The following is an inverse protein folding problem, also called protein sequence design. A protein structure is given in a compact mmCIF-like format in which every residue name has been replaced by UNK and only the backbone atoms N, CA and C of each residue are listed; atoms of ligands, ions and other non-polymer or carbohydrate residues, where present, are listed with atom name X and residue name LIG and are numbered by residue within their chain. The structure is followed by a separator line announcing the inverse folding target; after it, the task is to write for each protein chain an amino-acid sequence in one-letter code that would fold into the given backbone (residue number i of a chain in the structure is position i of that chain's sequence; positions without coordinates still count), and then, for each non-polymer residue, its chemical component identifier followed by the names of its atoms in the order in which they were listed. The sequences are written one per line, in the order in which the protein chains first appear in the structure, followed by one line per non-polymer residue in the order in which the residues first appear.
data_IF_578962669763
#
_entry.id   IF_578962669763
#
_cell.length_a   1.000
_cell.length_b   1.000
_cell.length_c   1.000
_cell.angle_alpha   90.00
_cell.angle_beta   90.00
_cell.angle_gamma   90.00
#
_symmetry.space_group_name_H-M   'P 1'
#
loop_
_entity.id
_entity.type
_entity.pdbx_description
1 polymer ?
#
# COMPACT_ATOMS: atom_id res chain seq x y z
N UNK A 1 -2.18 25.98 -22.53
CA UNK A 1 -2.85 24.59 -21.92
C UNK A 1 -2.45 23.73 -22.25
N UNK A 2 -1.73 22.96 -22.80
CA UNK A 2 -1.00 21.97 -23.22
C UNK A 2 0.37 21.67 -22.22
N UNK A 3 1.03 22.59 -21.74
CA UNK A 3 2.75 22.48 -21.15
C UNK A 3 2.30 22.65 -19.67
N UNK A 4 0.44 22.78 -19.36
CA UNK A 4 0.17 22.80 -17.94
C UNK A 4 0.17 21.39 -17.88
N UNK A 5 -0.75 20.85 -19.09
CA UNK A 5 -1.35 19.61 -18.54
C UNK A 5 -0.24 18.20 -18.88
N UNK A 6 0.87 18.67 -19.56
CA UNK A 6 1.92 17.89 -19.11
C UNK A 6 2.94 17.64 -18.03
N UNK A 7 3.16 18.98 -17.68
CA UNK A 7 3.29 19.28 -16.49
C UNK A 7 2.60 18.34 -15.04
N UNK A 8 1.45 18.72 -15.11
CA UNK A 8 0.24 17.83 -14.19
C UNK A 8 0.63 16.15 -14.35
N UNK A 9 0.35 15.68 -15.46
CA UNK A 9 0.53 14.06 -15.83
C UNK A 9 2.12 13.47 -15.04
N UNK A 10 2.91 14.90 -15.47
CA UNK A 10 4.26 14.29 -14.60
C UNK A 10 4.64 14.10 -13.70
N UNK A 11 3.92 15.18 -13.14
CA UNK A 11 4.04 15.18 -11.17
C UNK A 11 3.07 14.08 -10.74
N UNK A 12 2.23 13.52 -11.48
CA UNK A 12 1.35 12.49 -10.91
C UNK A 12 2.11 11.30 -11.10
N UNK A 13 2.49 11.00 -12.42
CA UNK A 13 3.10 10.13 -12.57
C UNK A 13 4.11 9.52 -12.16
N UNK A 14 5.05 10.35 -11.66
CA UNK A 14 5.86 10.15 -10.38
C UNK A 14 5.97 10.16 -9.09
N UNK A 15 4.65 10.76 -9.12
CA UNK A 15 4.05 10.41 -6.94
C UNK A 15 4.11 9.20 -6.51
N UNK A 16 3.16 8.39 -7.94
CA UNK A 16 2.59 7.33 -7.74
C UNK A 16 3.48 6.06 -8.44
N UNK A 17 4.39 6.75 -9.26
CA UNK A 17 5.26 5.51 -9.38
C UNK A 17 6.17 5.38 -7.93
N UNK A 18 6.90 6.50 -7.99
CA UNK A 18 7.07 6.31 -6.15
C UNK A 18 6.27 5.19 -5.49
N UNK A 19 5.34 5.38 -5.25
CA UNK A 19 4.65 4.59 -4.37
C UNK A 19 4.65 3.22 -4.52
N UNK A 20 4.15 2.81 -6.26
CA UNK A 20 4.05 1.48 -6.81
C UNK A 20 5.61 0.87 -6.72
N UNK A 21 6.62 1.66 -6.87
CA UNK A 21 8.16 1.14 -6.13
C UNK A 21 8.08 0.07 -4.95
N UNK A 22 7.72 0.36 -4.11
CA UNK A 22 7.67 -0.21 -2.42
C UNK A 22 6.62 -1.69 -3.06
N UNK A 23 5.46 -1.62 -3.90
CA UNK A 23 5.19 -2.85 -4.50
C UNK A 23 5.99 -3.61 -5.60
N UNK A 24 7.10 -3.08 -5.89
CA UNK A 24 7.95 -3.75 -6.82
C UNK A 24 9.25 -4.20 -5.57
N UNK A 25 9.52 -3.61 -4.47
CA UNK A 25 10.32 -3.59 -3.76
C UNK A 25 9.61 -5.07 -2.66
N UNK A 26 8.92 -5.16 -2.45
CA UNK A 26 7.57 -6.51 -2.10
C UNK A 26 8.31 -7.81 -2.49
N UNK A 27 7.83 -7.78 -4.33
CA UNK A 27 7.70 -8.73 -5.02
C UNK A 27 9.46 -9.17 -5.02
N UNK A 28 10.06 -8.36 -5.27
CA UNK A 28 11.56 -8.76 -5.26
C UNK A 28 12.13 -9.39 -3.82
N UNK A 29 11.70 -8.72 -2.68
CA UNK A 29 11.87 -9.52 -1.27
C UNK A 29 11.63 -11.01 -1.44
N UNK A 30 10.26 -11.50 -1.75
CA UNK A 30 9.68 -12.77 -2.21
C UNK A 30 10.57 -13.37 -2.86
N UNK A 31 10.75 -12.99 -4.37
CA UNK A 31 11.32 -13.81 -5.38
C UNK A 31 12.91 -13.69 -5.15
N UNK A 32 13.44 -12.94 -4.76
CA UNK A 32 14.86 -12.87 -4.72
C UNK A 32 15.77 -13.08 -3.75
N UNK A 33 15.49 -12.49 -2.41
CA UNK A 33 15.85 -12.68 -1.24
C UNK A 33 14.85 -13.50 -0.71
N UNK A 34 14.12 -14.20 -0.61
CA UNK A 34 13.93 -15.46 0.09
C UNK A 34 13.59 -16.58 -0.79
N UNK A 35 13.99 -16.53 -1.94
CA UNK A 35 13.88 -17.53 -3.24
C UNK A 35 11.95 -18.24 -2.77
N UNK A 36 11.42 -17.83 -2.71
CA UNK A 36 10.17 -18.44 -2.21
C UNK A 36 8.93 -17.00 -3.06
N UNK A 37 8.61 -18.09 -4.43
CA UNK A 37 7.84 -17.50 -5.18
C UNK A 37 6.27 -17.20 -4.93
N UNK A 38 6.24 -16.20 -4.02
CA UNK A 38 5.18 -15.67 -3.21
C UNK A 38 4.69 -14.48 -4.65
N UNK A 39 3.09 -14.40 -5.20
CA UNK A 39 1.78 -13.17 -5.41
C UNK A 39 1.03 -12.60 -4.30
N UNK A 40 1.37 -13.22 -2.64
CA UNK A 40 0.62 -12.83 -1.77
C UNK A 40 1.13 -10.75 -1.80
N UNK A 41 2.25 -10.45 -2.09
CA UNK A 41 2.70 -9.36 -2.01
C UNK A 41 1.59 -8.48 -2.55
N UNK A 42 0.93 -8.91 -4.04
CA UNK A 42 0.39 -8.09 -4.80
C UNK A 42 -1.47 -8.01 -4.24
N UNK A 43 -1.60 -8.94 -3.07
CA UNK A 43 -3.03 -8.95 -2.57
C UNK A 43 -3.17 -8.47 -1.39
N UNK A 44 -1.79 -8.33 -0.42
CA UNK A 44 -1.78 -7.69 0.86
C UNK A 44 -1.55 -6.07 1.00
N UNK A 45 -0.77 -5.46 -0.40
CA UNK A 45 -0.46 -4.45 -0.66
C UNK A 45 -1.97 -3.94 -0.44
N UNK A 46 -3.03 -4.26 -1.38
CA UNK A 46 -4.17 -3.59 -1.55
C UNK A 46 -5.33 -3.64 -0.14
N UNK A 47 -4.60 -4.94 1.02
CA UNK A 47 -5.31 -4.91 2.21
C UNK A 47 -5.01 -4.04 2.97
N UNK A 48 -3.66 -3.49 3.09
CA UNK A 48 -3.10 -2.32 3.75
C UNK A 48 -3.55 -0.96 3.62
N UNK A 49 -4.09 -0.85 1.86
CA UNK A 49 -5.35 0.07 1.18
C UNK A 49 -6.67 0.58 1.93
N UNK A 50 -6.78 -1.07 1.33
CA UNK A 50 -9.00 -0.81 2.51
C UNK A 50 -8.69 -0.93 3.12
N UNK A 51 -8.21 -1.09 4.59
CA UNK A 51 -7.83 -0.85 5.94
C UNK A 51 -7.79 0.52 6.01
N UNK A 52 -6.37 1.27 5.35
CA UNK A 52 -6.53 2.24 5.82
C UNK A 52 -7.82 3.06 4.91
N UNK A 53 -8.11 3.25 3.78
CA UNK A 53 -9.14 3.96 3.25
C UNK A 53 -10.44 3.40 4.23
N UNK A 54 -10.98 2.18 4.99
CA UNK A 54 -12.34 2.41 5.87
C UNK A 54 -12.07 3.31 6.90
N UNK A 55 -10.59 3.11 7.63
CA UNK A 55 -10.68 3.80 8.38
C UNK A 55 -10.70 5.65 8.56
N UNK A 56 -10.26 5.61 7.97
CA UNK A 56 -9.94 7.22 7.10
C UNK A 56 -10.97 8.11 6.62
N UNK A 57 -12.07 7.46 5.90
CA UNK A 57 -13.47 7.60 5.46
C UNK A 57 -14.79 7.24 6.61
N UNK A 58 -14.34 6.46 7.61
CA UNK A 58 -14.90 5.96 8.89
C UNK A 58 -14.62 7.34 10.38
N UNK A 59 -13.56 8.59 9.63
CA UNK A 59 -12.88 9.62 10.40
C UNK A 59 -12.27 8.89 11.53
N UNK A 60 -11.72 7.79 11.94
CA UNK A 60 -10.38 7.77 12.32
C UNK A 60 -8.86 8.11 11.57
N UNK A 61 -8.43 8.54 12.93
CA UNK A 61 -7.05 9.52 12.91
C UNK A 61 -6.36 8.33 11.79
N UNK A 62 -5.66 9.16 11.17
CA UNK A 62 -4.72 8.65 9.53
C UNK A 62 -3.61 7.74 10.32
N UNK A 63 -3.24 8.04 11.14
CA UNK A 63 -1.78 7.54 12.41
C UNK A 63 -2.20 6.09 12.48
N UNK A 64 -3.58 5.82 13.00
CA UNK A 64 -4.09 4.75 13.47
C UNK A 64 -4.15 3.50 12.71
N UNK A 65 -4.84 4.11 11.25
CA UNK A 65 -5.14 3.65 9.96
C UNK A 65 -3.77 2.78 9.20
N UNK A 66 -2.75 3.45 9.21
CA UNK A 66 -1.29 3.49 9.04
C UNK A 66 -0.82 1.72 10.02
N UNK A 67 -1.15 1.65 11.44
CA UNK A 67 -1.32 0.85 12.51
C UNK A 67 -1.90 -0.26 11.72
N UNK A 68 -3.43 0.24 11.59
CA UNK A 68 -4.29 -0.99 11.33
C UNK A 68 -3.46 -1.69 10.22
N UNK A 69 -3.14 -0.85 9.21
CA UNK A 69 -2.96 -0.98 7.35
C UNK A 69 -1.41 -2.63 7.67
N UNK A 70 -0.56 -1.27 8.54
CA UNK A 70 0.38 -2.69 8.66
C UNK A 70 0.56 -4.13 9.15
N UNK A 71 -0.66 -3.99 10.52
CA UNK A 71 -0.99 -5.40 11.08
C UNK A 71 -1.77 -6.16 10.21
N UNK A 72 -2.50 -5.60 9.09
CA UNK A 72 -3.50 -6.58 8.15
C UNK A 72 -2.39 -6.48 6.83
N UNK A 73 -0.99 -6.14 6.41
CA UNK A 73 0.00 -7.14 6.21
C UNK A 73 0.71 -8.35 6.86
N UNK A 74 0.89 -7.57 7.95
CA UNK A 74 1.72 -8.50 8.40
C UNK A 74 0.66 -9.95 8.83
N UNK A 75 -0.33 -10.30 8.75
CA UNK A 75 -1.62 -11.09 8.88
C UNK A 75 -1.58 -11.72 7.64
N UNK A 76 -1.43 -11.15 6.43
CA UNK A 76 -1.50 -11.71 4.82
C UNK A 76 -0.17 -12.36 5.01
N UNK A 77 0.52 -12.11 5.18
CA UNK A 77 2.36 -12.75 5.33
C UNK A 77 2.00 -13.76 6.22
N UNK A 78 1.80 -13.66 7.54
CA UNK A 78 1.86 -14.77 8.39
C UNK A 78 1.06 -16.24 7.79
N UNK A 79 -0.14 -15.46 6.99
CA UNK A 79 -1.59 -16.50 7.09
C UNK A 79 -0.55 -17.74 5.57
N UNK A 80 0.10 -16.77 4.72
CA UNK A 80 0.79 -17.43 3.23
C UNK A 80 2.13 -18.25 4.01
N UNK A 81 2.68 -17.61 5.11
CA UNK A 81 3.20 -18.81 5.55
C UNK A 81 3.42 -20.06 6.16
N UNK A 82 1.86 -20.03 6.93
CA UNK A 82 1.12 -20.96 7.49
C UNK A 82 0.47 -21.93 6.60
N UNK A 83 0.03 -21.18 5.21
CA UNK A 83 -0.72 -22.16 4.15
C UNK A 83 1.03 -22.98 3.64
N UNK A 84 1.91 -22.09 3.82
CA UNK A 84 3.50 -23.38 3.26
C UNK A 84 3.93 -24.29 4.04
N UNK A 85 4.10 -23.59 5.87
CA UNK A 85 4.18 -24.64 6.52
C UNK A 85 3.34 -25.98 7.19
N UNK A 86 2.46 -25.29 7.37
CA UNK A 86 1.62 -26.52 8.05
C UNK A 86 0.49 -27.17 6.82
N UNK A 87 -0.12 -26.60 6.00
CA UNK A 87 -1.24 -26.97 4.87
C UNK A 87 -0.20 -27.95 3.76
N UNK A 88 1.71 -27.88 3.63
CA UNK A 88 2.28 -28.39 2.75
C UNK A 88 1.86 -28.03 1.28
N UNK A 89 1.24 -26.64 1.01
CA UNK A 89 1.32 -26.16 0.39
C UNK A 89 2.23 -25.91 -0.84
N UNK A 90 2.64 -26.11 -2.08
CA UNK A 90 3.62 -25.85 -3.07
C UNK A 90 3.82 -23.91 -2.46
N UNK A 91 5.04 -23.42 -2.36
CA UNK A 91 5.38 -21.44 -1.82
C UNK A 91 4.43 -21.13 -3.24
N UNK A 92 4.46 -21.42 -4.74
CA UNK A 92 3.85 -20.75 -5.69
C UNK A 92 1.69 -21.10 -5.73
N UNK A 93 1.30 -21.83 -5.04
CA UNK A 93 0.05 -22.23 -4.88
C UNK A 93 -0.10 -21.53 -3.56
N UNK A 94 0.56 -21.59 -2.62
CA UNK A 94 0.12 -20.61 -1.61
C UNK A 94 0.05 -19.00 -1.74
N UNK A 95 1.11 -19.00 -2.86
CA UNK A 95 0.93 -17.25 -3.33
C UNK A 95 -0.15 -16.63 -4.29
N UNK A 96 -0.83 -18.08 -5.05
CA UNK A 96 -1.90 -17.72 -5.79
C UNK A 96 -3.40 -17.75 -5.37
N UNK A 97 -2.94 -19.02 -4.53
CA UNK A 97 -4.84 -19.13 -3.55
C UNK A 97 -4.48 -17.31 -2.72
N UNK A 98 -3.89 -16.93 -1.92
CA UNK A 98 -3.51 -15.82 -1.25
C UNK A 98 -3.73 -14.46 -2.13
N UNK A 99 -3.39 -14.40 -3.54
CA UNK A 99 -3.75 -13.81 -4.11
C UNK A 99 -5.25 -13.25 -4.52
N UNK A 100 -5.66 -14.72 -4.95
CA UNK A 100 -7.28 -14.63 -5.35
C UNK A 100 -8.07 -14.17 -3.69
N UNK A 101 -7.81 -15.24 -2.94
CA UNK A 101 -8.52 -15.00 -1.87
C UNK A 101 -8.59 -14.02 -0.95
N UNK A 102 -7.33 -12.91 -1.23
CA UNK A 102 -7.44 -11.85 -0.59
C UNK A 102 -8.43 -10.37 -1.54
N UNK A 103 -8.79 -11.13 -3.12
CA UNK A 103 -8.97 -10.13 -3.55
C UNK A 103 -10.71 -9.99 -3.41
N UNK A 104 -11.37 -11.28 -2.63
CA UNK A 104 -12.26 -10.80 -1.70
C UNK A 104 -12.44 -10.80 -0.72
N UNK A 105 -11.31 -10.76 0.28
CA UNK A 105 -11.27 -10.54 0.98
C UNK A 105 -11.64 -8.69 1.28
N UNK A 106 -10.71 -7.88 -0.10
CA UNK A 106 -10.18 -6.56 -0.21
C UNK A 106 -11.80 -5.99 -0.32
N UNK A 107 -12.63 -6.61 -0.99
CA UNK A 107 -13.87 -6.16 -1.37
C UNK A 107 -14.67 -6.39 0.06
N UNK A 108 -14.96 -7.32 0.52
CA UNK A 108 -15.29 -7.52 1.76
C UNK A 108 -15.49 -6.31 2.69
N UNK A 109 -14.21 -6.19 3.39
CA UNK A 109 -13.42 -5.04 3.98
C UNK A 109 -13.94 -3.51 3.40
N UNK A 110 -13.78 -3.18 1.84
CA UNK A 110 -14.72 -2.14 1.49
C UNK A 110 -16.00 -1.94 1.32
N UNK A 111 -17.21 -3.41 1.13
CA UNK A 111 -18.16 -3.37 1.36
C UNK A 111 -18.58 -2.77 -0.37
N UNK A 112 -17.63 -2.20 -1.30
CA UNK A 112 -18.11 -0.97 -2.79
C UNK A 112 -16.97 -1.14 -3.13
N UNK A 113 -17.20 -1.14 -4.41
CA UNK A 113 -15.48 -1.55 -5.14
C UNK A 113 -14.43 -0.37 -5.44
N UNK A 114 -15.06 0.83 -4.95
CA UNK A 114 -14.14 2.42 -4.42
C UNK A 114 -14.31 2.92 -3.24
N UNK A 115 -13.87 3.60 -2.89
CA UNK A 115 -13.80 4.61 -1.72
C UNK A 115 -12.69 5.89 -1.60
N UNK A 116 -13.99 7.08 -1.95
CA UNK A 116 -13.06 8.30 -2.65
C UNK A 116 -12.69 8.85 -1.46
N UNK A 117 -11.14 8.94 -1.27
CA UNK A 117 -10.05 10.10 0.19
C UNK A 117 -9.99 11.33 -0.41
N UNK A 118 -10.62 11.91 -1.76
CA UNK A 118 -10.73 13.21 -2.31
C UNK A 118 -11.20 14.50 -0.80
N UNK A 119 -12.07 13.96 -0.58
CA UNK A 119 -12.23 14.85 0.64
C UNK A 119 -11.83 14.78 2.29
N UNK A 120 -11.27 13.55 2.45
CA UNK A 120 -11.02 12.81 3.71
C UNK A 120 -9.35 14.05 4.08
N UNK A 121 -9.70 13.96 5.19
CA UNK A 121 -8.15 14.41 5.96
C UNK A 121 -6.82 12.87 5.62
N UNK A 122 -6.58 12.98 5.04
CA UNK A 122 -5.21 12.45 4.52
C UNK A 122 -3.76 12.09 5.96
N UNK A 123 -2.75 11.57 6.02
CA UNK A 123 -1.93 11.45 6.22
C UNK A 123 -1.19 12.65 5.53
N UNK A 124 -0.88 13.04 4.44
CA UNK A 124 -0.24 13.73 3.69
C UNK A 124 -1.00 15.20 4.17
N UNK A 125 -1.77 15.37 4.60
CA UNK A 125 -2.89 16.88 4.87
C UNK A 125 -2.21 17.05 5.94
N UNK A 126 -2.43 15.82 7.37
CA UNK A 126 -1.93 16.48 8.53
C UNK A 126 -0.01 16.52 8.54
N UNK A 127 0.77 15.86 7.95
CA UNK A 127 1.96 15.93 7.62
C UNK A 127 2.15 17.73 7.06
N UNK A 128 1.51 18.26 5.66
CA UNK A 128 1.58 19.22 5.17
C UNK A 128 1.34 20.37 6.43
N UNK A 129 0.43 19.96 7.37
CA UNK A 129 -0.36 21.07 8.63
C UNK A 129 1.13 21.37 9.65
N UNK A 130 1.79 20.54 9.76
CA UNK A 130 2.98 20.46 10.67
C UNK A 130 3.98 21.09 9.62
N UNK A 131 4.28 21.12 8.65
CA UNK A 131 4.89 21.95 8.07
C UNK A 131 4.60 23.42 7.48
N UNK A 132 3.33 23.73 7.93
CA UNK A 132 2.88 25.19 7.58
C UNK A 132 2.92 25.21 5.68
N UNK A 133 2.35 24.25 5.27
CA UNK A 133 2.55 24.03 4.01
C UNK A 133 1.01 23.34 3.33
N UNK A 134 0.51 23.52 1.63
CA UNK A 134 -0.26 22.85 1.06
C UNK A 134 -0.01 21.23 0.55
N UNK A 135 -0.90 20.19 0.84
CA UNK A 135 -1.04 19.37 0.07
C UNK A 135 -0.17 19.37 -1.32
N UNK A 136 0.98 19.24 -1.74
CA UNK A 136 1.41 19.43 -3.12
C UNK A 136 2.07 18.56 -3.60
N UNK A 137 2.39 17.71 -5.12
CA UNK A 137 2.79 16.82 -5.36
C UNK A 137 4.65 16.51 -4.75
N UNK A 138 5.02 17.56 -4.96
CA UNK A 138 6.26 18.10 -4.30
C UNK A 138 6.67 17.46 -2.57
N UNK A 139 5.53 17.45 -1.58
CA UNK A 139 5.39 16.98 -0.17
C UNK A 139 5.59 16.21 -0.49
N UNK A 140 4.57 15.27 -1.07
CA UNK A 140 4.37 13.51 -1.00
C UNK A 140 5.68 12.83 -1.79
N UNK A 141 6.48 13.49 -2.77
CA UNK A 141 7.72 13.02 -2.95
C UNK A 141 8.38 12.79 -2.31
N UNK A 142 8.71 14.23 -1.44
CA UNK A 142 10.11 14.64 -0.08
C UNK A 142 9.86 13.41 0.95
N UNK A 143 8.37 13.16 1.09
CA UNK A 143 7.99 12.53 2.70
C UNK A 143 8.36 10.90 1.83
N UNK A 144 7.79 10.44 0.73
CA UNK A 144 8.31 8.80 0.27
C UNK A 144 9.79 9.08 0.33
N UNK A 145 10.17 9.92 -0.30
CA UNK A 145 12.21 9.65 -0.12
C UNK A 145 13.04 9.55 0.75
N UNK A 146 12.19 10.38 1.45
CA UNK A 146 12.36 10.31 3.42
C UNK A 146 12.36 8.42 4.07
N UNK A 147 11.43 8.35 3.70
CA UNK A 147 10.98 6.83 3.96
C UNK A 147 11.84 6.10 3.39
N UNK A 148 11.77 5.89 2.04
CA UNK A 148 12.69 4.96 1.60
C UNK A 148 14.39 5.14 2.16
N UNK A 149 14.56 6.62 2.08
CA UNK A 149 16.33 6.89 3.01
C UNK A 149 16.19 6.25 4.28
N UNK A 150 15.18 6.35 5.34
CA UNK A 150 14.96 5.52 6.76
C UNK A 150 14.77 4.15 6.30
N UNK A 151 14.39 3.31 5.16
CA UNK A 151 14.31 1.79 5.40
C UNK A 151 15.40 1.36 4.97
N UNK A 152 16.29 2.08 4.10
CA UNK A 152 17.63 1.64 3.23
C UNK A 152 18.97 1.97 3.98
N UNK A 153 18.84 2.77 5.49
CA UNK A 153 20.29 3.41 6.11
C UNK A 153 19.95 2.43 7.02
#
# INVERSE_FOLDING_TARGET
MLPLMIQGIVNTSISEGLVYAFVAIGVFLTLRVLAFPDLTVDGSFVVGGSLAAVMIAGGCNPFLAIIAAFVGGLACGSITGLLNTKLRLPALLAGILMMVGLYSVNLLIMGKPNIPLLRSITLFDSVALWFGTVRSPLLVIIVLAVIVFIVFM
#
